data_IF_757368020591
#
_entry.id   IF_757368020591
#
_cell.length_a   1.000
_cell.length_b   1.000
_cell.length_c   1.000
_cell.angle_alpha   90.00
_cell.angle_beta   90.00
_cell.angle_gamma   90.00
#
_symmetry.space_group_name_H-M   'P 1'
#
loop_
_entity.id
_entity.type
_entity.pdbx_description
1 polymer ?
#
# COMPACT_ATOMS: atom_id res chain seq x y z
N UNK A 1 3.95 4.71 13.07
CA UNK A 1 2.61 4.68 12.47
C UNK A 1 2.82 4.91 11.34
N UNK A 2 2.54 4.15 9.65
CA UNK A 2 2.76 4.46 8.34
C UNK A 2 1.54 3.38 8.21
N UNK A 3 0.60 4.24 7.28
CA UNK A 3 0.01 4.09 6.35
C UNK A 3 0.20 3.66 4.91
N UNK A 4 0.40 2.28 4.54
CA UNK A 4 0.91 1.48 2.97
C UNK A 4 -0.06 1.36 2.01
N UNK A 5 0.30 1.61 0.76
CA UNK A 5 -0.26 0.98 -0.55
C UNK A 5 0.17 -0.27 -0.48
N UNK A 6 -1.03 -1.02 -1.63
CA UNK A 6 -0.61 -2.35 -1.95
C UNK A 6 0.87 -2.94 -2.48
N UNK A 7 1.26 -2.36 -3.56
CA UNK A 7 2.51 -2.19 -3.86
C UNK A 7 3.97 -1.94 -2.57
N UNK A 8 3.40 -1.50 -1.81
CA UNK A 8 4.67 -1.21 -0.62
C UNK A 8 4.67 -2.96 0.16
N UNK A 9 3.45 -3.34 0.36
CA UNK A 9 3.13 -4.79 0.64
C UNK A 9 3.83 -5.75 -0.35
N UNK A 10 3.39 -5.60 -2.02
CA UNK A 10 4.03 -6.63 -2.40
C UNK A 10 5.73 -6.44 -2.90
N UNK A 11 6.22 -5.21 -2.59
CA UNK A 11 7.88 -5.19 -2.48
C UNK A 11 8.31 -5.97 -0.87
N UNK A 12 7.54 -5.73 0.20
CA UNK A 12 7.46 -6.52 1.52
C UNK A 12 7.73 -8.21 1.08
N UNK A 13 6.84 -8.88 -0.21
CA UNK A 13 6.46 -10.18 0.03
C UNK A 13 7.41 -10.87 -1.26
N UNK A 14 7.93 -10.01 -2.13
CA UNK A 14 8.59 -10.58 -3.56
C UNK A 14 9.98 -9.88 -3.42
N UNK A 15 10.90 -10.27 -3.64
CA UNK A 15 12.54 -10.04 -4.01
C UNK A 15 12.42 -9.09 -5.21
N UNK A 16 12.97 -7.84 -5.02
CA UNK A 16 13.47 -7.14 -6.33
C UNK A 16 13.84 -5.51 -5.80
N UNK A 17 14.05 -4.89 -6.54
CA UNK A 17 14.73 -3.66 -6.95
C UNK A 17 14.70 -2.46 -5.58
N UNK A 18 13.52 -2.84 -5.02
CA UNK A 18 13.04 -2.39 -3.61
C UNK A 18 12.70 -3.30 -2.40
N UNK A 19 13.32 -4.45 -2.30
CA UNK A 19 13.56 -5.01 -1.26
C UNK A 19 14.38 -4.12 0.38
N UNK A 20 15.82 -3.44 -0.55
CA UNK A 20 16.60 -3.03 0.82
C UNK A 20 15.94 -1.65 1.29
N UNK A 21 14.55 -0.93 0.45
CA UNK A 21 14.20 0.24 1.22
C UNK A 21 12.77 -0.36 1.71
N UNK A 22 12.25 -1.24 1.20
CA UNK A 22 11.00 -2.16 2.14
C UNK A 22 11.96 -2.44 3.49
N UNK A 23 12.87 -3.10 3.23
CA UNK A 23 13.69 -3.57 4.45
C UNK A 23 13.87 -2.26 6.00
N UNK A 24 14.34 -1.40 4.93
CA UNK A 24 14.82 -0.40 6.18
C UNK A 24 13.41 0.68 6.66
N UNK A 25 12.41 0.28 5.75
CA UNK A 25 11.49 0.91 6.08
C UNK A 25 10.62 0.19 7.21
N UNK A 26 10.70 -0.83 7.38
CA UNK A 26 9.69 -1.73 8.18
C UNK A 26 11.45 -1.81 9.51
N UNK A 27 12.38 -1.55 9.44
CA UNK A 27 13.49 -0.99 10.73
C UNK A 27 13.05 0.08 11.17
N UNK A 28 12.36 1.28 10.51
CA UNK A 28 12.01 2.51 10.69
C UNK A 28 10.93 2.62 11.52
N UNK A 29 9.46 1.80 11.19
CA UNK A 29 8.42 1.96 11.66
C UNK A 29 7.87 0.21 11.74
N UNK A 30 7.42 0.04 12.56
CA UNK A 30 6.76 -1.74 12.58
C UNK A 30 5.31 -1.54 12.71
N UNK A 31 4.88 -0.23 12.54
CA UNK A 31 3.49 -0.33 12.86
C UNK A 31 2.62 0.34 11.64
N UNK A 32 2.45 -0.57 10.59
CA UNK A 32 2.25 -0.25 9.15
C UNK A 32 0.56 -0.69 9.30
N UNK A 33 -0.11 0.32 8.82
CA UNK A 33 -1.93 0.19 8.21
C UNK A 33 -1.97 0.17 7.18
N UNK A 34 -3.35 -0.57 6.61
CA UNK A 34 -3.47 -0.66 5.33
C UNK A 34 -5.33 -0.83 5.38
N UNK A 35 -5.88 -0.60 3.90
CA UNK A 35 -7.39 -0.63 3.86
C UNK A 35 -7.43 -1.84 3.40
N UNK A 36 -8.80 -2.13 3.73
CA UNK A 36 -9.23 -3.79 3.52
C UNK A 36 -9.03 -3.63 1.44
N UNK A 37 -8.90 -3.19 0.86
CA UNK A 37 -8.76 -3.03 -0.84
C UNK A 37 -7.90 -3.46 -0.77
N UNK A 38 -6.54 -2.88 -0.13
CA UNK A 38 -5.34 -4.07 -0.12
C UNK A 38 -5.30 -5.12 -0.90
N UNK A 39 -6.08 -6.03 -0.33
CA UNK A 39 -6.50 -7.53 -0.18
C UNK A 39 -6.64 -7.90 -1.82
N UNK A 40 -7.35 -6.65 -2.16
CA UNK A 40 -7.92 -7.16 -3.06
C UNK A 40 -7.13 -6.45 -4.98
N UNK A 41 -6.47 -5.76 -3.98
CA UNK A 41 -4.98 -5.07 -5.07
C UNK A 41 -4.01 -5.97 -5.54
N UNK A 42 -3.58 -6.75 -4.07
CA UNK A 42 -2.82 -7.68 -3.97
C UNK A 42 -3.04 -8.80 -5.28
N UNK A 43 -4.50 -9.05 -4.66
CA UNK A 43 -5.03 -10.40 -5.77
C UNK A 43 -4.65 -10.21 -7.36
N UNK A 44 -4.99 -8.71 -7.56
CA UNK A 44 -4.96 -8.44 -8.84
C UNK A 44 -3.54 -8.45 -9.68
N UNK A 45 -2.35 -7.97 -8.39
CA UNK A 45 -1.18 -8.25 -9.16
C UNK A 45 -0.87 -9.41 -9.01
N UNK A 46 -0.92 -10.60 -8.31
CA UNK A 46 -0.31 -12.17 -7.97
C UNK A 46 -0.89 -12.52 -9.53
N UNK A 47 -2.56 -12.35 -10.04
CA UNK A 47 -2.87 -12.68 -11.11
C UNK A 47 -2.08 -12.73 -12.31
N UNK A 48 -2.15 -10.63 -12.55
CA UNK A 48 -1.06 -10.68 -13.54
C UNK A 48 0.37 -11.40 -13.47
N UNK A 49 1.08 -11.40 -12.28
CA UNK A 49 2.43 -12.17 -12.15
C UNK A 49 2.38 -13.76 -12.61
N UNK A 50 1.18 -14.58 -12.49
CA UNK A 50 0.91 -15.61 -12.72
C UNK A 50 0.58 -15.94 -14.24
N UNK A 51 -0.48 -15.10 -15.17
CA UNK A 51 -0.77 -15.13 -16.15
C UNK A 51 0.77 -14.48 -17.12
N UNK A 52 1.55 -13.71 -17.05
CA UNK A 52 3.01 -13.09 -17.31
C UNK A 52 4.15 -14.58 -16.81
N UNK A 53 3.53 -15.66 -16.37
CA UNK A 53 4.16 -16.41 -15.72
C UNK A 53 5.85 -16.46 -15.11
N UNK A 54 5.90 -15.04 -14.57
CA UNK A 54 7.01 -14.55 -13.77
C UNK A 54 6.69 -15.28 -12.43
N UNK A 55 5.37 -15.46 -11.84
CA UNK A 55 5.33 -16.72 -10.64
C UNK A 55 4.94 -17.74 -10.65
N UNK A 56 4.53 -18.66 -10.47
CA UNK A 56 3.62 -20.21 -10.28
C UNK A 56 2.77 -19.87 -9.69
N UNK A 57 1.05 -20.38 -9.84
CA UNK A 57 0.03 -20.36 -8.97
C UNK A 57 0.61 -20.88 -7.66
N UNK A 58 0.96 -21.88 -7.18
CA UNK A 58 1.61 -22.42 -6.32
C UNK A 58 1.98 -21.07 -5.81
N UNK A 59 3.45 -20.47 -6.04
CA UNK A 59 3.85 -19.26 -5.54
C UNK A 59 2.89 -18.24 -4.88
N UNK A 60 2.31 -17.74 -5.91
CA UNK A 60 1.03 -16.35 -5.69
C UNK A 60 -0.16 -17.20 -4.74
N UNK A 61 -0.35 -18.22 -4.23
CA UNK A 61 -1.02 -18.78 -3.10
C UNK A 61 -0.55 -19.09 -1.78
N UNK A 62 0.90 -19.31 -2.25
CA UNK A 62 1.39 -18.69 -0.85
C UNK A 62 2.12 -17.25 -0.28
N UNK A 63 1.93 -16.92 -1.46
CA UNK A 63 2.05 -14.96 -1.32
C UNK A 63 0.63 -14.20 -0.71
N UNK A 64 0.14 -14.80 -1.24
CA UNK A 64 -1.67 -14.47 -0.99
C UNK A 64 -1.89 -14.88 0.62
N UNK A 65 -1.67 -15.93 0.99
CA UNK A 65 -1.70 -16.34 2.23
C UNK A 65 -0.74 -15.68 3.40
N UNK A 66 0.25 -15.41 2.82
CA UNK A 66 1.37 -14.10 3.77
C UNK A 66 0.40 -12.57 3.92
N UNK A 67 -0.15 -12.24 2.78
CA UNK A 67 -0.82 -10.84 2.71
C UNK A 67 -2.10 -11.13 3.52
N UNK A 68 -2.81 -12.13 2.97
CA UNK A 68 -4.19 -12.09 3.95
C UNK A 68 -3.54 -11.78 5.12
N UNK A 69 -3.29 -12.45 6.03
CA UNK A 69 -2.44 -12.67 7.75
C UNK A 69 -2.27 -11.49 8.13
N UNK A 70 -0.88 -10.59 7.34
CA UNK A 70 -0.73 -9.43 7.12
C UNK A 70 -1.76 -8.34 7.33
N UNK A 71 -2.44 -8.33 6.26
CA UNK A 71 -4.06 -7.36 6.04
C UNK A 71 -4.69 -8.23 7.63
N UNK A 72 -5.48 -9.09 7.80
CA UNK A 72 -6.04 -9.09 9.01
C UNK A 72 -6.04 -8.41 10.24
N UNK A 73 -4.67 -8.56 10.46
CA UNK A 73 -4.25 -7.58 11.38
C UNK A 73 -4.10 -6.20 11.55
N UNK A 74 -3.31 -5.53 10.29
CA UNK A 74 -3.04 -4.21 9.78
C UNK A 74 -4.24 -2.99 9.26
N UNK A 75 -5.30 -3.80 8.85
CA UNK A 75 -6.50 -3.13 7.96
C UNK A 75 -7.51 -2.49 9.08
N UNK A 76 -7.64 -1.41 8.48
CA UNK A 76 -8.48 -0.59 9.32
C UNK A 76 -9.92 -0.05 8.06
N UNK A 77 -11.24 0.00 9.05
CA UNK A 77 -12.66 0.35 7.71
C UNK A 77 -11.48 1.95 7.07
N UNK A 78 -12.32 2.01 5.94
CA UNK A 78 -12.09 3.17 5.60
C UNK A 78 -13.96 3.60 5.66
N UNK A 79 -14.38 5.07 5.36
CA UNK A 79 -15.95 5.50 5.22
C UNK A 79 -15.75 5.87 4.07
N UNK A 80 -16.25 5.36 3.29
CA UNK A 80 -16.76 5.32 1.78
C UNK A 80 -16.88 7.45 1.39
N UNK A 81 -17.75 7.74 2.46
CA UNK A 81 -17.95 9.37 2.22
C UNK A 81 -16.56 10.13 2.37
N UNK A 82 -16.16 9.74 3.61
CA UNK A 82 -14.74 10.60 3.45
C UNK A 82 -13.67 10.17 2.28
N UNK A 83 -13.56 8.98 2.01
CA UNK A 83 -13.13 8.69 0.49
C UNK A 83 -13.30 9.48 -0.73
N UNK A 84 -14.76 9.12 -0.97
CA UNK A 84 -15.44 9.66 -1.90
C UNK A 84 -14.61 11.55 -1.81
N UNK A 85 -14.86 12.62 -0.67
CA UNK A 85 -14.51 13.22 -0.54
C UNK A 85 -12.75 14.03 -0.94
N UNK A 86 -12.40 12.64 -0.63
CA UNK A 86 -10.94 12.84 -0.85
C UNK A 86 -10.76 13.05 -2.60
N UNK A 87 -11.11 11.84 -2.82
CA UNK A 87 -11.24 11.92 -4.62
C UNK A 87 -11.66 12.99 -5.35
N UNK A 88 -12.46 13.58 -4.82
CA UNK A 88 -12.97 14.75 -5.75
C UNK A 88 -11.83 15.96 -4.84
N UNK A 89 -11.63 16.25 -4.13
CA UNK A 89 -10.97 17.07 -3.72
C UNK A 89 -9.15 17.35 -4.27
N UNK A 90 -8.64 15.84 -4.35
CA UNK A 90 -7.29 15.54 -5.23
C UNK A 90 -7.53 15.16 -6.62
N UNK A 91 -8.89 15.13 -7.31
CA UNK A 91 -8.66 14.77 -8.51
C UNK A 91 -8.03 13.17 -8.60
N UNK A 92 -8.09 12.19 -7.89
CA UNK A 92 -7.61 11.03 -7.81
C UNK A 92 -9.06 10.35 -7.94
N UNK A 93 -7.71 8.42 -8.15
CA UNK A 93 -8.70 7.54 -8.40
C UNK A 93 -10.25 7.49 -6.87
N UNK A 94 -10.88 6.70 -6.84
CA UNK A 94 -11.74 5.98 -5.40
C UNK A 94 -10.35 5.16 -4.83
N UNK A 95 -10.17 4.58 -5.46
CA UNK A 95 -9.00 3.14 -4.68
C UNK A 95 -8.09 4.13 -4.32
N UNK A 96 -7.08 4.95 -4.84
CA UNK A 96 -6.13 5.61 -4.38
C UNK A 96 -6.52 6.60 -2.85
N UNK A 97 -7.85 7.15 -3.17
CA UNK A 97 -8.72 7.66 -2.30
C UNK A 97 -8.51 7.05 -0.92
N UNK A 98 -8.95 6.03 -0.75
CA UNK A 98 -9.06 5.29 0.56
C UNK A 98 -8.19 4.96 0.76
N UNK A 99 -6.68 4.74 0.63
CA UNK A 99 -5.34 5.06 1.27
C UNK A 99 -5.40 6.66 1.39
N UNK A 100 -5.41 7.24 1.37
CA UNK A 100 -5.27 9.05 1.73
C UNK A 100 -6.08 9.37 2.49
N UNK A 101 -7.56 8.67 2.24
CA UNK A 101 -8.46 8.91 3.64
C UNK A 101 -7.92 8.17 4.93
N UNK A 102 -7.33 7.11 5.10
CA UNK A 102 -6.85 6.07 5.86
C UNK A 102 -6.03 7.05 6.63
N UNK A 103 -4.85 7.32 5.85
CA UNK A 103 -4.23 8.32 6.40
C UNK A 103 -4.12 9.39 7.05
N UNK A 104 -5.43 10.26 7.06
CA UNK A 104 -5.78 11.17 7.04
C UNK A 104 -6.60 11.50 8.24
N UNK A 105 -7.11 10.24 8.69
CA UNK A 105 -7.95 9.43 9.92
C UNK A 105 -7.03 9.20 10.84
N UNK A 106 -5.78 8.74 10.21
CA UNK A 106 -4.95 7.66 11.61
C UNK A 106 -4.24 8.97 11.76
N UNK A 107 -3.63 10.05 11.10
CA UNK A 107 -3.19 11.49 11.66
C UNK A 107 -1.55 10.97 11.11
N UNK A 108 -1.00 9.67 10.26
CA UNK A 108 0.12 9.36 9.27
C UNK A 108 0.10 9.08 8.37
N UNK A 109 1.30 9.22 7.83
CA UNK A 109 1.69 9.28 6.82
C UNK A 109 1.28 8.37 5.62
N UNK A 110 1.31 8.08 4.19
CA UNK A 110 0.88 7.49 3.58
C UNK A 110 2.56 7.40 2.64
N UNK A 111 2.52 5.79 2.37
CA UNK A 111 3.98 5.84 1.59
C UNK A 111 3.61 4.74 0.75
N UNK A 112 3.65 5.28 -0.57
CA UNK A 112 3.47 5.04 -2.09
C UNK A 112 4.65 5.52 -2.96
N UNK A 113 5.09 4.31 -3.37
CA UNK A 113 6.18 4.18 -4.28
C UNK A 113 5.46 4.90 -5.73
N UNK A 114 3.92 5.49 -5.99
CA UNK A 114 3.35 6.05 -7.34
C UNK A 114 3.57 7.71 -7.09
N UNK A 115 4.10 7.86 -8.06
CA UNK A 115 4.91 9.18 -8.88
C UNK A 115 3.34 10.19 -8.58
N UNK A 116 2.42 9.65 -9.64
CA UNK A 116 0.95 10.31 -9.65
C UNK A 116 0.29 10.98 -8.02
N UNK A 117 0.06 9.70 -7.26
CA UNK A 117 -0.63 9.65 -6.20
C UNK A 117 0.40 10.95 -5.13
N UNK A 118 1.64 11.28 -4.74
CA UNK A 118 2.67 11.79 -4.46
C UNK A 118 2.61 13.24 -4.85
N UNK A 119 2.55 13.08 -6.08
CA UNK A 119 2.46 14.86 -6.82
C UNK A 119 1.23 15.78 -6.36
N UNK A 120 0.01 14.73 -6.63
CA UNK A 120 -1.62 15.28 -6.01
C UNK A 120 -1.78 15.34 -5.00
N UNK A 121 -1.14 14.50 -3.72
CA UNK A 121 -1.36 14.99 -2.47
C UNK A 121 0.47 14.88 -1.65
N UNK A 122 0.41 16.26 -1.88
CA UNK A 122 1.83 16.07 -1.35
C UNK A 122 1.51 16.62 0.75
N UNK A 123 2.65 16.12 0.91
CA UNK A 123 2.23 16.46 2.75
C UNK A 123 1.67 15.14 2.81
N UNK A 124 0.71 14.25 2.35
CA UNK A 124 0.29 12.89 3.29
C UNK A 124 0.78 12.12 2.27
N UNK A 125 1.28 12.10 0.95
CA UNK A 125 2.53 10.86 0.46
C UNK A 125 3.57 10.75 0.52
N UNK A 126 4.33 10.36 0.24
CA UNK A 126 5.77 10.14 0.69
C UNK A 126 6.39 8.70 0.33
N UNK A 127 7.06 8.96 -0.61
CA UNK A 127 8.16 7.83 -1.27
C UNK A 127 8.67 7.33 0.44
N UNK A 128 9.52 6.00 0.18
CA UNK A 128 10.27 5.23 1.05
C UNK A 128 11.23 5.89 1.25
N UNK A 129 12.36 6.19 0.02
CA UNK A 129 12.94 7.38 0.08
C UNK A 129 12.85 8.88 0.99
N UNK A 130 12.19 8.99 0.38
CA UNK A 130 12.03 10.54 1.10
C UNK A 130 11.40 10.43 2.82
N UNK A 131 10.86 9.60 3.58
CA UNK A 131 10.83 9.09 4.21
C UNK A 131 11.49 8.48 5.57
N UNK A 132 12.07 7.70 4.77
CA UNK A 132 13.60 7.12 5.55
C UNK A 132 14.58 8.39 5.96
N UNK A 133 14.70 9.28 4.96
CA UNK A 133 15.83 10.74 5.19
C UNK A 133 14.97 11.70 6.45
N UNK A 134 13.89 11.40 6.57
CA UNK A 134 13.67 12.05 7.71
C UNK A 134 13.62 11.98 9.51
#
# INVERSE_FOLDING_TARGET
MIVIDANILVYSLIEGDFTPLVQKLREKDTDWRTTPLCLHEILNVLATYERRAVLTLSQCKKLLEHAERFIEIAQSEVEMDAALIVAAKYAITGYDAQYVALAQSLNAPLITEDRKLRVAVPGIAFSMQVFLAQ
#
